data_IF_869098920996
#
_entry.id   IF_869098920996
#
_cell.length_a   1.000
_cell.length_b   1.000
_cell.length_c   1.000
_cell.angle_alpha   90.00
_cell.angle_beta   90.00
_cell.angle_gamma   90.00
#
_symmetry.space_group_name_H-M   'P 1'
#
loop_
_entity.id
_entity.type
_entity.pdbx_description
1 polymer ?
#
# COMPACT_ATOMS: atom_id res chain seq x y z
N UNK A 1 9.96 -37.04 -15.82
CA UNK A 1 9.06 -37.98 -15.06
C UNK A 1 9.83 -37.86 -14.01
N UNK A 2 9.17 -37.93 -12.83
CA UNK A 2 10.39 -37.56 -11.44
C UNK A 2 10.30 -39.45 -10.88
N UNK A 3 9.25 -40.31 -11.54
CA UNK A 3 9.68 -41.25 -10.76
C UNK A 3 9.36 -42.28 -8.84
N UNK A 4 9.00 -41.13 -8.97
CA UNK A 4 8.32 -41.28 -7.15
C UNK A 4 6.70 -40.68 -6.97
N UNK A 5 6.10 -41.22 -5.88
CA UNK A 5 4.89 -41.12 -5.30
C UNK A 5 4.58 -40.07 -5.19
N UNK A 6 3.96 -39.11 -5.55
CA UNK A 6 3.22 -37.69 -5.12
C UNK A 6 1.89 -37.91 -4.72
N UNK A 7 1.89 -37.08 -3.18
CA UNK A 7 0.80 -36.41 -2.67
C UNK A 7 -0.04 -35.62 -2.91
N UNK A 8 -1.29 -35.95 -3.56
CA UNK A 8 -1.83 -34.79 -4.27
C UNK A 8 -3.23 -34.92 -2.51
N UNK A 9 -3.13 -33.08 -3.04
CA UNK A 9 -4.60 -32.61 -2.12
C UNK A 9 -5.32 -31.78 -3.08
N UNK A 10 -6.61 -31.96 -2.88
CA UNK A 10 -7.19 -31.60 -3.21
C UNK A 10 -7.33 -29.74 -3.59
N UNK A 11 -7.53 -28.94 -4.64
CA UNK A 11 -7.62 -27.40 -5.39
C UNK A 11 -8.00 -26.79 -4.30
N UNK A 12 -6.90 -26.16 -4.24
CA UNK A 12 -7.91 -24.50 -2.87
C UNK A 12 -7.72 -23.49 -3.60
N UNK A 13 -8.63 -22.87 -3.21
CA UNK A 13 -9.10 -21.54 -4.17
C UNK A 13 -8.27 -19.98 -3.29
N UNK A 14 -7.22 -19.19 -3.88
CA UNK A 14 -6.61 -18.34 -3.29
C UNK A 14 -7.74 -17.10 -3.16
N UNK A 15 -8.01 -16.66 -1.95
CA UNK A 15 -8.82 -15.68 -1.30
C UNK A 15 -8.27 -14.48 -1.54
N UNK A 16 -8.59 -12.83 -1.55
CA UNK A 16 -7.71 -11.61 -1.45
C UNK A 16 -8.48 -10.69 -0.40
N UNK A 17 -7.38 -10.26 0.52
CA UNK A 17 -8.15 -9.31 1.78
C UNK A 17 -8.32 -8.03 1.03
N UNK A 18 -9.30 -7.37 1.89
CA UNK A 18 -9.71 -6.41 1.23
C UNK A 18 -10.33 -5.31 2.65
N UNK A 19 -10.50 -4.07 2.71
CA UNK A 19 -11.61 -3.05 3.46
C UNK A 19 -12.32 -2.88 2.69
N UNK A 20 -13.63 -2.51 3.70
CA UNK A 20 -14.79 -2.33 2.79
C UNK A 20 -15.12 -0.63 3.29
N UNK A 21 -14.70 -0.11 4.56
CA UNK A 21 -14.86 1.20 4.61
C UNK A 21 -13.49 1.97 4.92
N UNK A 22 -13.67 3.33 5.48
CA UNK A 22 -12.37 4.33 5.49
C UNK A 22 -12.25 3.75 7.43
N UNK A 23 -10.61 3.95 7.56
CA UNK A 23 -10.82 3.59 9.11
C UNK A 23 -11.29 4.58 9.95
N UNK A 24 -12.17 3.91 10.93
CA UNK A 24 -13.18 4.86 12.05
C UNK A 24 -12.39 5.82 12.75
N UNK A 25 -11.00 4.93 13.28
CA UNK A 25 -9.99 6.15 14.01
C UNK A 25 -8.81 6.01 12.92
N UNK A 26 -7.84 7.12 13.38
CA UNK A 26 -6.29 7.19 13.13
C UNK A 26 -5.29 6.15 13.82
N UNK A 27 -5.10 5.50 13.17
CA UNK A 27 -3.95 4.13 13.95
C UNK A 27 -2.73 4.91 13.88
N UNK A 28 -2.16 4.81 15.12
CA UNK A 28 -1.20 5.34 15.92
C UNK A 28 -0.04 4.21 15.71
N UNK A 29 1.28 3.76 15.12
CA UNK A 29 2.04 2.92 15.62
C UNK A 29 3.29 3.46 15.93
N UNK A 30 4.28 2.83 17.52
CA UNK A 30 5.33 3.02 17.52
C UNK A 30 6.30 2.29 17.58
N UNK A 31 7.43 2.67 16.81
CA UNK A 31 8.39 1.72 16.50
C UNK A 31 9.13 1.04 17.99
N UNK A 32 9.86 0.08 18.05
CA UNK A 32 10.32 -0.40 19.16
C UNK A 32 11.36 0.32 19.80
N UNK A 33 11.72 1.32 19.61
CA UNK A 33 12.46 2.32 20.04
C UNK A 33 11.96 3.51 20.85
N UNK A 34 10.48 3.29 20.36
CA UNK A 34 9.69 4.37 21.19
C UNK A 34 9.86 5.85 20.83
N UNK A 35 10.66 6.18 19.51
CA UNK A 35 11.15 7.39 19.17
C UNK A 35 10.52 8.03 18.06
N UNK A 36 9.67 6.78 17.08
CA UNK A 36 9.69 7.26 15.85
C UNK A 36 7.48 6.84 16.28
N UNK A 37 6.71 7.71 15.62
CA UNK A 37 5.34 7.61 15.60
C UNK A 37 4.87 7.85 14.34
N UNK A 38 4.20 6.58 13.70
CA UNK A 38 3.13 6.67 12.43
C UNK A 38 1.76 6.59 12.92
N UNK A 39 0.96 8.47 12.11
CA UNK A 39 -0.45 7.54 12.08
C UNK A 39 -0.99 7.62 10.56
N UNK A 40 -2.16 6.79 10.26
CA UNK A 40 -2.12 6.09 9.13
C UNK A 40 -3.83 5.67 9.13
N UNK A 41 -4.52 5.51 7.98
CA UNK A 41 -5.62 5.09 7.84
C UNK A 41 -5.49 4.67 6.81
N UNK A 42 -6.53 3.56 6.50
CA UNK A 42 -6.47 2.55 5.27
C UNK A 42 -8.33 3.06 4.85
N UNK A 43 -8.44 3.10 3.53
CA UNK A 43 -9.37 3.14 3.18
C UNK A 43 -9.84 2.25 1.77
N UNK A 44 -10.96 1.89 1.42
CA UNK A 44 -10.97 1.00 -0.14
C UNK A 44 -10.86 1.70 -1.23
N UNK A 45 -10.04 1.02 -2.42
CA UNK A 45 -9.89 1.68 -3.64
C UNK A 45 -11.35 1.94 -4.03
N UNK A 46 -11.76 2.93 -5.25
CA UNK A 46 -12.66 3.10 -6.25
C UNK A 46 -13.28 1.66 -7.21
N UNK A 47 -14.44 1.40 -6.83
CA UNK A 47 -14.75 0.54 -8.31
C UNK A 47 -13.63 0.68 -9.42
N UNK A 48 -13.15 -0.33 -10.18
CA UNK A 48 -12.15 0.03 -11.59
C UNK A 48 -10.94 0.20 -10.85
N UNK A 49 -10.15 1.23 -10.12
CA UNK A 49 -9.20 1.33 -9.80
C UNK A 49 -8.31 0.19 -9.46
N UNK A 50 -8.00 -0.84 -8.85
CA UNK A 50 -7.60 -2.02 -8.84
C UNK A 50 -7.60 -2.78 -10.30
N UNK A 51 -8.51 -3.26 -11.27
CA UNK A 51 -8.50 -3.83 -12.35
C UNK A 51 -7.71 -3.35 -13.63
N UNK A 52 -7.41 -1.74 -13.07
CA UNK A 52 -6.56 -1.01 -14.01
C UNK A 52 -5.24 -1.05 -13.96
N UNK A 53 -4.77 -0.79 -12.50
CA UNK A 53 -3.33 -1.22 -11.96
C UNK A 53 -3.37 -2.93 -12.24
N UNK A 54 -3.98 -4.05 -12.32
CA UNK A 54 -3.64 -5.34 -12.62
C UNK A 54 -3.60 -5.15 -14.65
N UNK A 55 -4.17 -4.42 -15.55
CA UNK A 55 -3.98 -4.29 -16.38
C UNK A 55 -3.04 -3.35 -17.16
N UNK A 56 -1.94 -2.51 -15.79
CA UNK A 56 -0.81 -1.79 -16.14
C UNK A 56 -1.38 -0.41 -17.02
N UNK A 57 -2.60 -0.13 -16.73
CA UNK A 57 -3.31 1.51 -17.07
C UNK A 57 -2.91 2.55 -16.16
N UNK A 58 -2.67 2.00 -14.56
CA UNK A 58 -1.44 2.91 -13.46
C UNK A 58 -0.53 1.91 -12.84
N UNK A 59 0.24 2.37 -13.10
CA UNK A 59 1.97 1.46 -12.85
C UNK A 59 2.67 2.14 -12.02
N UNK A 60 3.80 1.50 -11.35
CA UNK A 60 4.62 2.76 -10.63
C UNK A 60 5.54 2.46 -11.33
N UNK A 61 5.79 2.31 -12.61
CA UNK A 61 6.82 3.14 -13.50
C UNK A 61 6.87 4.44 -14.78
N UNK A 62 5.39 4.70 -14.25
CA UNK A 62 4.54 5.25 -15.07
C UNK A 62 5.03 6.71 -14.60
N UNK A 63 5.48 7.89 -15.45
CA UNK A 63 5.49 9.52 -14.74
C UNK A 63 4.23 9.79 -13.94
N UNK A 64 5.18 10.37 -12.87
CA UNK A 64 4.07 10.56 -11.73
C UNK A 64 3.06 11.77 -12.35
N UNK A 65 3.69 12.71 -12.82
CA UNK A 65 2.24 13.64 -12.92
C UNK A 65 0.97 12.81 -14.58
N UNK A 66 1.66 12.13 -15.24
CA UNK A 66 0.90 11.14 -16.14
C UNK A 66 -0.29 10.82 -14.88
N UNK A 67 0.40 9.77 -14.27
CA UNK A 67 -0.37 8.83 -13.50
C UNK A 67 -1.62 9.64 -12.66
N UNK A 68 -0.61 10.77 -12.18
CA UNK A 68 -1.75 11.87 -11.28
C UNK A 68 -3.00 12.10 -12.12
N UNK A 69 -2.71 12.84 -13.51
CA UNK A 69 -3.84 13.45 -14.00
C UNK A 69 -5.28 12.29 -14.16
N UNK A 70 -4.42 10.58 -14.60
CA UNK A 70 -5.27 9.62 -15.03
C UNK A 70 -6.32 9.30 -13.41
N UNK A 71 -5.33 9.40 -12.61
CA UNK A 71 -6.05 9.39 -11.58
C UNK A 71 -7.30 10.14 -10.89
N UNK A 72 -6.91 12.01 -11.53
CA UNK A 72 -7.75 12.45 -10.92
C UNK A 72 -9.08 12.58 -12.09
N UNK A 73 -8.71 12.18 -13.52
CA UNK A 73 -9.93 12.74 -14.50
C UNK A 73 -10.91 11.18 -14.49
N UNK A 74 -10.15 10.16 -13.82
CA UNK A 74 -11.27 8.91 -14.19
C UNK A 74 -11.77 8.54 -12.69
N UNK A 75 -11.23 8.86 -11.50
CA UNK A 75 -11.35 8.42 -10.17
C UNK A 75 -11.60 9.45 -9.06
N UNK A 76 -11.30 10.60 -9.39
CA UNK A 76 -11.52 12.42 -8.80
C UNK A 76 -10.51 12.12 -7.68
N UNK A 77 -9.44 11.62 -7.67
CA UNK A 77 -8.08 11.68 -7.01
C UNK A 77 -8.14 13.16 -7.10
N UNK A 78 -7.41 13.70 -6.00
CA UNK A 78 -6.73 14.86 -5.82
C UNK A 78 -5.51 14.92 -6.72
N UNK A 79 -4.87 15.67 -7.91
CA UNK A 79 -3.92 15.52 -8.30
C UNK A 79 -2.95 15.80 -7.61
N UNK A 80 -2.67 16.37 -6.34
CA UNK A 80 -1.69 16.54 -5.41
C UNK A 80 -1.06 15.52 -4.47
N UNK A 81 -2.22 14.76 -4.15
CA UNK A 81 -1.97 13.57 -3.86
C UNK A 81 -1.46 12.42 -4.55
N UNK A 82 -2.24 12.44 -5.23
CA UNK A 82 -1.97 11.55 -6.82
C UNK A 82 -0.28 11.34 -7.21
N UNK A 83 0.35 12.21 -6.94
CA UNK A 83 1.75 12.83 -7.14
C UNK A 83 2.10 11.97 -5.67
N UNK A 84 2.06 11.87 -5.00
CA UNK A 84 2.51 11.33 -3.47
C UNK A 84 2.47 9.86 -3.28
N UNK A 85 2.11 9.00 -4.47
CA UNK A 85 2.27 7.40 -4.43
C UNK A 85 3.59 7.28 -3.72
N UNK A 86 3.98 6.79 -3.23
CA UNK A 86 5.02 5.86 -2.51
C UNK A 86 5.61 4.33 -3.54
N UNK A 87 4.60 3.71 -3.30
CA UNK A 87 5.11 2.30 -4.05
C UNK A 87 3.46 2.10 -4.35
N UNK A 88 3.22 1.04 -4.68
CA UNK A 88 2.59 -0.04 -5.40
C UNK A 88 2.69 -1.53 -4.34
N UNK A 89 1.93 -2.34 -4.27
CA UNK A 89 1.82 -3.40 -3.73
C UNK A 89 1.01 -4.52 -3.78
N UNK A 90 0.94 -6.00 -3.30
CA UNK A 90 2.45 -6.50 -3.05
C UNK A 90 2.94 -6.57 -4.42
N UNK A 91 4.86 -6.65 -4.56
CA UNK A 91 5.91 -6.75 -5.41
C UNK A 91 5.81 -5.51 -6.20
N UNK A 92 5.57 -4.63 -5.68
CA UNK A 92 5.47 -3.42 -6.46
C UNK A 92 4.53 -3.27 -7.75
N UNK A 93 3.86 -3.98 -7.67
CA UNK A 93 2.79 -4.27 -9.11
C UNK A 93 1.24 -4.02 -8.32
N UNK A 94 1.36 -4.40 -7.20
CA UNK A 94 -0.11 -4.90 -7.18
C UNK A 94 -0.71 -3.80 -6.71
N UNK A 95 -1.95 -4.16 -6.68
CA UNK A 95 -3.26 -3.45 -6.75
C UNK A 95 -3.53 -2.61 -5.34
N UNK A 96 -2.93 -2.47 -4.70
CA UNK A 96 -2.55 -1.49 -3.26
C UNK A 96 -1.45 -0.59 -3.07
N UNK A 97 -1.45 0.84 -2.51
CA UNK A 97 -0.94 1.60 -2.75
C UNK A 97 -0.81 2.42 -1.19
N UNK A 98 -0.01 3.19 -1.31
CA UNK A 98 0.48 4.17 0.11
C UNK A 98 0.11 5.66 -0.71
N UNK A 99 0.04 6.47 -0.02
CA UNK A 99 -0.30 8.04 -0.42
C UNK A 99 0.41 8.96 0.92
N UNK A 100 1.04 9.81 0.67
CA UNK A 100 1.25 10.76 1.78
C UNK A 100 0.45 11.85 1.60
N UNK A 101 -0.06 11.55 2.59
CA UNK A 101 -1.05 13.13 3.04
C UNK A 101 -0.23 13.82 4.32
N UNK A 102 0.79 13.45 4.50
CA UNK A 102 1.54 14.63 5.60
C UNK A 102 1.53 15.87 5.28
N UNK A 103 2.33 16.69 6.04
CA UNK A 103 2.42 18.45 5.92
C UNK A 103 3.32 18.58 7.08
N UNK A 104 4.70 19.26 6.20
CA UNK A 104 5.80 19.43 6.41
C UNK A 104 6.72 19.01 7.57
N UNK A 105 6.34 17.84 7.70
CA UNK A 105 7.52 16.31 8.00
C UNK A 105 9.01 16.47 7.99
N UNK A 106 9.81 16.81 8.80
CA UNK A 106 11.07 16.60 8.81
C UNK A 106 11.83 15.18 8.72
N UNK A 107 12.74 15.22 7.92
CA UNK A 107 13.07 13.66 7.51
C UNK A 107 12.30 12.17 6.91
N UNK A 108 11.62 13.10 6.79
CA UNK A 108 10.10 12.08 6.07
C UNK A 108 10.72 11.28 4.78
N UNK A 109 11.68 11.77 3.79
CA UNK A 109 12.26 10.79 2.97
C UNK A 109 13.26 9.40 3.46
N UNK A 110 13.57 9.96 4.53
CA UNK A 110 14.92 8.79 4.87
C UNK A 110 13.77 7.04 5.36
N UNK A 111 12.58 7.70 6.10
CA UNK A 111 11.97 6.71 6.05
C UNK A 111 11.06 5.69 5.18
N UNK A 112 10.93 6.67 3.92
CA UNK A 112 9.95 6.04 2.71
C UNK A 112 11.13 4.62 2.28
N UNK A 113 12.07 4.26 2.42
CA UNK A 113 12.35 2.69 1.77
C UNK A 113 11.93 1.99 2.97
N UNK A 114 11.84 2.43 4.49
CA UNK A 114 11.82 1.54 5.24
C UNK A 114 9.98 1.25 5.47
N UNK A 115 9.25 2.17 5.24
CA UNK A 115 7.73 2.46 4.93
C UNK A 115 7.49 1.35 3.77
N UNK A 116 7.94 1.72 2.57
CA UNK A 116 7.92 0.71 1.09
C UNK A 116 8.15 -0.52 1.47
N UNK A 117 9.41 -1.51 2.48
CA UNK A 117 9.76 -2.36 2.22
C UNK A 117 8.48 -2.98 3.24
N UNK A 118 8.06 -2.40 4.03
CA UNK A 118 7.06 -3.02 5.49
C UNK A 118 5.71 -2.89 4.85
N UNK A 119 5.23 -2.27 3.69
CA UNK A 119 4.25 -2.09 2.73
C UNK A 119 4.38 -3.44 2.14
N UNK A 120 5.69 -3.67 1.47
CA UNK A 120 5.58 -5.08 0.27
C UNK A 120 5.02 -5.96 1.23
N UNK A 121 5.66 -6.36 2.36
CA UNK A 121 5.55 -7.59 3.46
C UNK A 121 3.43 -7.50 3.69
N UNK A 122 3.41 -6.28 4.18
CA UNK A 122 2.06 -6.34 4.81
C UNK A 122 1.33 -6.33 3.73
N UNK A 123 0.85 -6.17 2.15
CA UNK A 123 0.19 -6.26 1.55
C UNK A 123 0.17 -7.78 0.78
N UNK A 124 1.43 -8.45 0.66
CA UNK A 124 1.78 -9.73 0.67
C UNK A 124 0.79 -10.78 1.28
N UNK A 125 1.07 -10.64 2.72
CA UNK A 125 0.48 -11.39 3.91
C UNK A 125 -0.53 -10.83 4.78
N UNK A 126 -1.74 -10.67 4.05
CA UNK A 126 -3.12 -10.28 4.80
C UNK A 126 -2.83 -10.76 6.55
N UNK A 127 -3.68 -9.75 6.88
CA UNK A 127 -4.18 -9.91 8.77
C UNK A 127 -5.19 -10.94 9.41
N UNK A 128 -5.94 -11.54 8.38
CA UNK A 128 -6.68 -12.03 8.49
C UNK A 128 -6.40 -13.77 8.15
N UNK A 129 -6.08 -13.97 6.67
CA UNK A 129 -6.00 -15.20 6.32
C UNK A 129 -4.17 -15.36 5.83
N UNK A 130 -2.98 -14.22 6.05
CA UNK A 130 -2.29 -14.37 5.32
C UNK A 130 -1.95 -14.06 3.76
N UNK A 131 -3.44 -14.04 3.25
CA UNK A 131 -3.41 -13.97 1.97
C UNK A 131 -3.51 -12.78 1.66
N UNK A 132 -3.02 -12.20 -0.05
CA UNK A 132 -2.42 -10.88 -0.32
C UNK A 132 -3.84 -10.27 -0.04
N UNK A 133 -2.96 -8.87 0.12
CA UNK A 133 -4.33 -7.45 -0.04
C UNK A 133 -4.85 -6.91 -1.17
N UNK A 134 -5.93 -6.73 -1.84
CA UNK A 134 -6.39 -6.39 -2.41
C UNK A 134 -7.13 -4.86 -2.80
N UNK A 135 -7.11 -3.80 -3.51
CA UNK A 135 -7.99 -2.90 -3.45
C UNK A 135 -7.68 -1.96 -2.10
N UNK A 136 -6.67 -1.70 -1.51
CA UNK A 136 -6.58 -1.16 -0.41
C UNK A 136 -5.58 0.04 -0.84
N UNK A 137 -5.92 1.50 0.14
CA UNK A 137 -5.16 2.44 -0.32
C UNK A 137 -4.80 2.65 1.30
N UNK A 138 -3.75 3.58 1.33
CA UNK A 138 -3.32 3.58 2.89
C UNK A 138 -2.98 4.89 2.69
N UNK A 139 -3.11 5.85 3.68
CA UNK A 139 -2.83 7.30 3.50
C UNK A 139 -2.11 7.47 5.13
N UNK A 140 -0.78 8.32 4.76
CA UNK A 140 -0.26 8.67 5.86
C UNK A 140 0.02 9.72 5.99
N UNK A 141 -1.30 10.13 7.70
CA UNK A 141 -1.46 11.82 7.63
C UNK A 141 -0.22 12.50 8.78
N UNK A 142 0.32 11.65 9.37
CA UNK A 142 1.06 12.23 10.12
C UNK A 142 2.43 11.28 10.90
N UNK A 143 3.98 11.83 10.84
CA UNK A 143 5.34 10.95 11.22
C UNK A 143 5.70 11.59 12.19
N UNK A 144 5.73 11.22 13.59
CA UNK A 144 7.17 12.30 14.16
C UNK A 144 8.22 11.41 14.17
N UNK A 145 9.28 11.79 13.99
CA UNK A 145 10.75 11.39 13.73
C UNK A 145 11.47 11.77 14.65
N UNK A 146 12.33 10.98 15.42
CA UNK A 146 13.21 11.78 16.32
C UNK A 146 14.98 11.84 15.56
N UNK A 147 15.54 13.13 15.52
CA UNK A 147 16.72 13.51 14.80
C UNK A 147 17.98 12.42 14.79
N UNK A 148 18.18 11.79 15.97
CA UNK A 148 19.16 10.54 16.10
C UNK A 148 19.35 9.32 16.28
N UNK A 149 17.92 8.98 15.02
CA UNK A 149 18.14 7.56 15.08
C UNK A 149 17.52 7.57 13.90
N UNK A 150 17.86 8.00 12.29
CA UNK A 150 17.08 7.13 11.24
C UNK A 150 18.55 6.33 10.85
#
# INVERSE_FOLDING_TARGET
HACIPLKKSDPVVSYRETVSEESDQMCLSKSPNKHNRLLMKALPMPDGLPEDIDNGEVSSKDEFKARARYLSEKYDYDVTEARKIWCFGPDGTGPNFILDCTKSVQYLNEIKDSVVAGFQWASKEGILADENLRGVRFNIYDVTLHADAI
#
